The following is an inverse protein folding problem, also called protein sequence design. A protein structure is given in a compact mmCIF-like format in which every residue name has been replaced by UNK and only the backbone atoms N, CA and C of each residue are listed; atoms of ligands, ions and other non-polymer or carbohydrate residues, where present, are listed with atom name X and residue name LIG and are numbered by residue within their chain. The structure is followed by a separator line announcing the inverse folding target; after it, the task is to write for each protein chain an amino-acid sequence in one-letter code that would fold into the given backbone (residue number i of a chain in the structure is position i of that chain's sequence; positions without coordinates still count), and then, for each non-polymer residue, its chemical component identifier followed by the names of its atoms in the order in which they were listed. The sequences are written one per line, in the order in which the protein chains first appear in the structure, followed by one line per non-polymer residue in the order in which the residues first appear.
data_IF_868443300306
#
_entry.id   IF_868443300306
#
_cell.length_a   1.000
_cell.length_b   1.000
_cell.length_c   1.000
_cell.angle_alpha   90.00
_cell.angle_beta   90.00
_cell.angle_gamma   90.00
#
_symmetry.space_group_name_H-M   'P 1'
#
loop_
_entity.id
_entity.type
_entity.pdbx_description
1 polymer ?
#
# COMPACT_ATOMS: atom_id res chain seq x y z
N UNK A 1 -1.86 -0.77 -19.40
CA UNK A 1 -1.61 -0.14 -17.89
C UNK A 1 -0.66 -1.01 -16.96
N UNK A 2 0.34 -0.37 -16.54
CA UNK A 2 1.05 -1.31 -15.44
C UNK A 2 -0.08 -1.49 -14.40
N UNK A 3 0.58 -3.13 -13.81
CA UNK A 3 -0.44 -3.03 -12.82
C UNK A 3 0.31 -3.52 -11.97
N UNK A 4 1.39 -3.18 -11.39
CA UNK A 4 2.50 -3.38 -10.39
C UNK A 4 2.76 -2.07 -9.31
N UNK A 5 2.22 -2.58 -8.14
CA UNK A 5 1.85 -1.78 -7.30
C UNK A 5 4.07 -1.49 -6.75
N UNK A 6 4.39 -0.46 -6.59
CA UNK A 6 5.74 -0.27 -5.77
C UNK A 6 5.54 0.18 -4.41
N UNK A 7 6.62 -1.28 -3.74
CA UNK A 7 6.67 -1.69 -2.65
C UNK A 7 7.85 -0.58 -1.85
N UNK A 8 7.16 0.59 -1.18
CA UNK A 8 8.18 1.47 -0.59
C UNK A 8 8.50 0.97 0.98
N UNK A 9 7.80 -0.27 1.52
CA UNK A 9 8.21 -0.47 2.89
C UNK A 9 9.55 -1.51 2.60
N UNK A 10 10.24 -1.86 1.47
CA UNK A 10 11.73 -2.35 1.12
C UNK A 10 12.49 -1.24 0.91
N UNK A 11 12.08 -0.15 0.77
CA UNK A 11 13.00 1.08 0.47
C UNK A 11 13.54 1.44 1.41
N UNK A 12 12.77 1.78 2.87
CA UNK A 12 12.47 2.88 3.80
C UNK A 12 11.87 2.19 5.10
N UNK A 13 12.11 1.36 5.83
CA UNK A 13 11.43 1.14 6.81
C UNK A 13 10.88 1.92 8.37
N UNK A 14 11.38 2.65 7.62
CA UNK A 14 10.90 4.05 8.80
C UNK A 14 9.49 5.05 7.89
N UNK A 15 9.38 4.52 6.62
CA UNK A 15 8.38 5.40 5.95
C UNK A 15 7.20 5.15 6.23
N UNK A 16 6.55 6.46 7.10
CA UNK A 16 5.28 5.56 7.77
C UNK A 16 3.98 6.49 6.28
N UNK A 17 4.17 6.88 5.15
CA UNK A 17 2.93 7.88 4.34
C UNK A 17 3.70 7.75 3.04
N UNK A 18 3.07 7.56 2.25
CA UNK A 18 3.14 8.23 1.07
C UNK A 18 2.09 8.57 -0.29
N UNK A 19 2.26 9.69 -0.89
CA UNK A 19 1.42 9.78 -1.91
C UNK A 19 0.77 8.94 -2.92
N UNK A 20 -0.40 8.22 -3.24
CA UNK A 20 -0.36 6.81 -4.06
C UNK A 20 -1.65 7.42 -4.60
N UNK A 21 -1.93 7.10 -5.89
CA UNK A 21 -3.26 7.13 -6.99
C UNK A 21 -4.28 5.93 -6.86
N UNK A 22 -5.38 5.87 -6.80
CA UNK A 22 -6.02 4.29 -6.46
C UNK A 22 -6.35 4.11 -7.87
N UNK A 23 -5.88 2.87 -8.51
CA UNK A 23 -5.34 2.35 -9.74
C UNK A 23 -7.05 1.56 -10.26
N UNK A 24 -7.20 0.87 -8.72
CA UNK A 24 -8.88 -0.19 -8.76
C UNK A 24 -9.20 0.18 -7.27
N UNK A 25 -10.83 -0.30 -7.71
CA UNK A 25 -11.24 -0.31 -6.18
C UNK A 25 -12.47 -1.14 -6.22
N UNK A 26 -12.64 -2.40 -5.27
CA UNK A 26 -13.93 -3.11 -5.10
C UNK A 26 -14.37 -3.48 -3.87
N UNK A 27 -15.04 -4.13 -3.48
CA UNK A 27 -16.13 -4.80 -2.12
C UNK A 27 -14.56 -5.78 -1.13
N UNK A 28 -12.99 -5.69 -1.76
CA UNK A 28 -12.09 -6.49 -1.11
C UNK A 28 -11.29 -4.89 -0.55
N UNK A 29 -11.16 -3.94 -1.35
CA UNK A 29 -10.89 -2.57 -1.21
C UNK A 29 -9.97 -2.02 -2.08
N UNK A 30 -8.72 -1.69 -2.10
CA UNK A 30 -8.51 -0.47 -3.05
C UNK A 30 -6.85 -1.05 -3.15
N UNK A 31 -6.85 -1.27 -4.64
CA UNK A 31 -5.14 -1.20 -5.22
C UNK A 31 -4.96 -0.04 -5.82
N UNK A 32 -3.35 0.52 -5.06
CA UNK A 32 -2.86 1.60 -5.52
C UNK A 32 -1.34 1.38 -6.43
N UNK A 33 -0.73 2.16 -6.60
CA UNK A 33 0.66 2.42 -7.79
C UNK A 33 1.46 2.52 -6.85
N UNK A 34 1.02 2.29 -5.65
CA UNK A 34 2.36 2.50 -4.50
C UNK A 34 1.78 2.51 -2.85
N UNK A 35 2.48 1.33 -2.32
CA UNK A 35 2.21 1.85 -0.77
C UNK A 35 3.57 1.59 0.31
N UNK A 36 3.36 2.11 1.25
CA UNK A 36 3.86 1.54 2.41
C UNK A 36 3.80 0.54 3.55
N UNK A 37 2.63 0.34 3.14
CA UNK A 37 1.60 -1.20 3.84
C UNK A 37 2.50 -2.46 3.61
N UNK A 38 2.86 -2.79 4.70
CA UNK A 38 3.50 -4.17 4.27
C UNK A 38 2.00 -5.23 4.19
N UNK A 39 1.81 -6.53 3.50
CA UNK A 39 1.08 -7.32 3.22
C UNK A 39 1.26 -7.82 4.44
N UNK A 40 -0.18 -8.94 4.91
CA UNK A 40 -0.22 -9.67 5.97
C UNK A 40 0.92 -11.06 5.12
N UNK A 41 1.43 -11.52 5.76
CA UNK A 41 2.37 -12.96 5.18
C UNK A 41 3.33 -13.48 5.85
N UNK A 42 3.83 -14.41 5.62
CA UNK A 42 5.49 -15.40 6.47
C UNK A 42 4.79 -15.41 8.28
N UNK A 43 4.07 -15.30 8.35
CA UNK A 43 3.71 -15.34 9.91
C UNK A 43 3.46 -14.16 10.50
N UNK A 44 3.61 -12.82 9.55
CA UNK A 44 3.91 -11.59 10.13
C UNK A 44 2.58 -10.97 10.19
N UNK A 45 1.67 -10.30 10.88
CA UNK A 45 0.01 -8.96 10.74
C UNK A 45 1.08 -8.28 9.77
N UNK A 46 -0.04 -8.07 8.95
CA UNK A 46 0.10 -6.48 7.81
C UNK A 46 -0.09 -5.36 8.55
N UNK A 47 0.51 -4.21 8.02
CA UNK A 47 0.13 -3.23 8.28
C UNK A 47 -0.85 -2.81 8.41
N UNK A 48 -1.72 -2.03 9.37
CA UNK A 48 -3.12 -1.03 9.40
C UNK A 48 -2.81 0.27 9.55
N UNK A 49 -3.88 1.41 8.98
CA UNK A 49 -3.63 2.60 8.77
C UNK A 49 -4.25 3.37 8.33
N UNK A 50 -4.52 4.40 7.55
CA UNK A 50 -5.75 5.48 7.14
C UNK A 50 -5.06 5.75 5.87
N UNK A 51 -6.28 6.02 4.61
CA UNK A 51 -5.94 6.76 3.60
C UNK A 51 -6.74 8.38 3.41
N UNK A 52 -5.76 8.93 3.02
CA UNK A 52 -6.78 10.21 3.29
C UNK A 52 -6.99 10.74 2.26
N UNK A 53 -8.32 11.28 1.81
CA UNK A 53 -8.30 12.28 0.24
C UNK A 53 -7.78 13.38 0.43
N UNK A 54 -7.17 14.35 0.08
CA UNK A 54 -6.41 15.36 -0.43
C UNK A 54 -7.65 16.32 -1.51
#
# INVERSE_FOLDING_TARGET
MNTRTLERFYDDVNLRECAATVLQHDERGLMTDVTVFYPNGGGQPGDVGQVRLE
#
